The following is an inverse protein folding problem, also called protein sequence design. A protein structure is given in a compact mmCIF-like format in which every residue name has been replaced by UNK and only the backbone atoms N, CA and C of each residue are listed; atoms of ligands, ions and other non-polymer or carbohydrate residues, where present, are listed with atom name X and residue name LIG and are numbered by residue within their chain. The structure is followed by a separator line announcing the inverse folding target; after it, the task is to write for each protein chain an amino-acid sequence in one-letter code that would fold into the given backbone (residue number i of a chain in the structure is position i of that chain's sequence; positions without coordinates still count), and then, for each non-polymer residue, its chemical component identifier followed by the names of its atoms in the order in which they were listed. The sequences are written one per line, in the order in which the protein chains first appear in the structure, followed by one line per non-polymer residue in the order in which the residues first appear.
data_IF_324406417471
#
_entry.id   IF_324406417471
#
_cell.length_a   1.000
_cell.length_b   1.000
_cell.length_c   1.000
_cell.angle_alpha   90.00
_cell.angle_beta   90.00
_cell.angle_gamma   90.00
#
_symmetry.space_group_name_H-M   'P 1'
#
loop_
_entity.id
_entity.type
_entity.pdbx_description
1 polymer ?
#
# COMPACT_ATOMS: atom_id res chain seq x y z
N UNK A 1 5.55 13.06 -14.75
CA UNK A 1 6.78 14.37 -14.46
C UNK A 1 6.18 15.11 -13.44
N UNK A 2 5.03 16.45 -14.16
CA UNK A 2 4.30 17.36 -12.83
C UNK A 2 3.38 16.70 -12.24
N UNK A 3 3.08 15.66 -12.62
CA UNK A 3 2.04 14.91 -11.47
C UNK A 3 2.45 14.41 -10.27
N UNK A 4 3.76 13.50 -10.71
CA UNK A 4 4.63 13.09 -9.52
C UNK A 4 4.99 13.62 -8.69
N UNK A 5 5.59 15.34 -9.38
CA UNK A 5 6.11 16.50 -8.80
C UNK A 5 5.29 17.19 -7.55
N UNK A 6 3.78 17.29 -7.85
CA UNK A 6 2.85 17.46 -7.42
C UNK A 6 2.32 17.03 -6.05
N UNK A 7 2.25 15.32 -6.80
CA UNK A 7 2.03 14.37 -5.66
C UNK A 7 2.66 14.52 -4.22
N UNK A 8 3.98 14.11 -4.86
CA UNK A 8 5.35 14.84 -3.58
C UNK A 8 5.28 15.65 -2.37
N UNK A 9 5.05 17.00 -3.27
CA UNK A 9 4.54 18.29 -2.48
C UNK A 9 3.38 17.97 -1.30
N UNK A 10 2.00 17.47 -2.05
CA UNK A 10 1.05 17.39 -1.31
C UNK A 10 1.19 16.40 -0.17
N UNK A 11 1.75 15.29 -0.47
CA UNK A 11 2.14 13.98 0.42
C UNK A 11 2.98 14.61 1.97
N UNK A 12 4.12 15.22 1.18
CA UNK A 12 5.04 15.76 2.10
C UNK A 12 4.33 17.15 2.73
N UNK A 13 3.60 17.68 2.43
CA UNK A 13 3.17 18.74 3.36
C UNK A 13 2.08 18.34 4.34
N UNK A 14 1.35 17.71 3.94
CA UNK A 14 -0.11 17.53 4.54
C UNK A 14 0.55 16.28 5.52
N UNK A 15 1.86 15.18 5.49
CA UNK A 15 2.22 14.55 6.59
C UNK A 15 2.87 15.25 7.97
N UNK A 16 3.90 16.71 7.05
CA UNK A 16 4.45 17.41 7.98
C UNK A 16 3.24 18.31 8.68
N UNK A 17 2.48 18.67 8.14
CA UNK A 17 1.82 19.44 9.07
C UNK A 17 0.84 18.33 9.71
N UNK A 18 0.13 17.25 9.46
CA UNK A 18 -0.40 16.71 10.23
C UNK A 18 0.53 15.86 11.16
N UNK A 19 1.52 15.77 11.42
CA UNK A 19 2.74 15.30 12.20
C UNK A 19 2.98 16.18 13.31
N UNK A 20 2.80 17.71 12.96
CA UNK A 20 3.46 18.73 13.83
C UNK A 20 2.16 19.23 14.63
N UNK A 21 0.77 18.95 13.98
CA UNK A 21 -0.40 19.64 15.06
C UNK A 21 -0.67 18.25 15.70
N UNK A 22 -0.38 16.88 15.64
CA UNK A 22 -0.78 16.06 16.15
C UNK A 22 0.13 14.92 16.86
N UNK A 23 1.49 15.47 16.80
CA UNK A 23 2.72 14.64 17.46
C UNK A 23 2.19 13.77 18.75
N UNK A 24 1.62 13.86 19.73
CA UNK A 24 1.14 13.30 21.26
C UNK A 24 0.02 12.31 20.88
N UNK A 25 -0.68 12.34 19.31
CA UNK A 25 -1.54 11.58 19.18
C UNK A 25 -1.46 10.43 18.67
N UNK A 26 -0.20 10.00 18.11
CA UNK A 26 -0.12 9.27 16.89
C UNK A 26 -0.31 8.30 16.87
N UNK A 27 -1.33 7.43 17.88
CA UNK A 27 -1.77 5.58 17.95
C UNK A 27 -2.99 5.68 16.82
N UNK A 28 -3.58 6.93 16.57
CA UNK A 28 -4.59 6.70 15.47
C UNK A 28 -4.22 6.00 14.23
N UNK A 29 -5.02 5.02 13.82
CA UNK A 29 -4.59 4.70 12.51
C UNK A 29 -5.03 5.23 11.04
N UNK A 30 -5.71 6.33 11.16
CA UNK A 30 -5.95 7.56 10.53
C UNK A 30 -5.94 8.64 10.89
N UNK A 31 -5.47 9.97 9.84
CA UNK A 31 -5.36 11.10 10.77
C UNK A 31 -7.10 11.51 10.39
N UNK A 32 -7.75 11.20 9.89
CA UNK A 32 -9.40 11.69 10.18
C UNK A 32 -9.90 11.56 11.34
N UNK A 33 -9.24 9.89 12.05
CA UNK A 33 -10.10 9.66 13.47
C UNK A 33 -9.53 10.57 14.36
N UNK A 34 -8.16 11.39 14.20
CA UNK A 34 -7.93 12.28 15.05
C UNK A 34 -8.86 13.41 15.86
N UNK A 35 -9.90 13.53 14.26
CA UNK A 35 -10.86 14.42 14.54
C UNK A 35 -12.44 14.73 15.06
N UNK A 36 -12.75 15.43 15.87
CA UNK A 36 -13.95 15.21 16.59
C UNK A 36 -15.11 14.99 15.01
N UNK A 37 -15.25 14.00 15.00
CA UNK A 37 -16.61 13.50 14.11
C UNK A 37 -17.90 14.26 13.90
N UNK A 38 -17.84 15.28 14.83
CA UNK A 38 -19.68 16.12 15.36
C UNK A 38 -18.95 17.25 14.46
N UNK A 39 -17.76 17.65 13.74
CA UNK A 39 -17.32 19.27 12.99
C UNK A 39 -17.31 18.73 11.51
N UNK A 40 -18.55 19.40 10.78
CA UNK A 40 -18.52 19.22 9.20
C UNK A 40 -17.84 19.07 8.63
N UNK A 41 -16.91 19.65 8.63
CA UNK A 41 -15.28 19.63 8.08
C UNK A 41 -14.76 18.02 8.02
N UNK A 42 -14.81 17.12 9.31
CA UNK A 42 -14.96 16.11 9.12
C UNK A 42 -15.78 15.00 8.48
N UNK A 43 -16.93 15.69 9.03
CA UNK A 43 -18.11 14.64 8.30
C UNK A 43 -17.69 14.64 6.29
N UNK A 44 -17.68 16.16 6.02
CA UNK A 44 -17.35 16.05 4.40
C UNK A 44 -16.37 15.48 4.24
N UNK A 45 -15.03 15.35 5.02
CA UNK A 45 -13.77 15.07 4.04
C UNK A 45 -14.12 13.16 4.44
N UNK A 46 -15.13 12.72 5.51
CA UNK A 46 -15.55 11.19 5.94
C UNK A 46 -16.08 10.92 4.59
N UNK A 47 -16.95 11.22 4.02
CA UNK A 47 -18.30 11.44 3.06
C UNK A 47 -16.87 11.03 1.45
N UNK A 48 -16.01 12.38 1.50
CA UNK A 48 -15.71 12.18 0.59
C UNK A 48 -14.63 10.74 0.43
N UNK A 49 -14.38 10.39 1.35
CA UNK A 49 -13.14 9.12 1.50
C UNK A 49 -13.99 7.72 1.57
N UNK A 50 -15.44 7.34 2.09
CA UNK A 50 -16.58 7.01 1.74
C UNK A 50 -16.20 6.62 -0.03
N UNK A 51 -16.91 7.57 -0.93
CA UNK A 51 -17.25 8.00 -2.16
C UNK A 51 -15.93 7.33 -2.80
N UNK A 52 -15.10 7.94 -2.49
CA UNK A 52 -13.70 7.25 -2.79
C UNK A 52 -12.96 6.00 -3.01
N UNK A 53 -13.46 4.89 -1.77
CA UNK A 53 -13.39 3.68 -1.36
C UNK A 53 -14.08 2.77 -2.49
N UNK A 54 -15.33 3.13 -2.65
CA UNK A 54 -16.69 2.97 -3.03
C UNK A 54 -16.77 2.71 -4.58
N UNK A 55 -15.50 3.56 -5.34
CA UNK A 55 -15.92 3.29 -6.31
C UNK A 55 -14.43 2.63 -6.80
N UNK A 56 -13.13 2.96 -5.93
CA UNK A 56 -12.04 2.25 -6.09
C UNK A 56 -11.72 0.78 -5.55
N UNK A 57 -12.36 0.16 -5.24
CA UNK A 57 -12.54 -0.84 -5.03
C UNK A 57 -12.95 -1.83 -5.69
N UNK A 58 -14.29 -1.37 -6.61
CA UNK A 58 -14.69 -2.16 -7.94
C UNK A 58 -13.21 -2.08 -9.47
N UNK A 59 -12.61 -1.18 -8.82
CA UNK A 59 -11.79 -0.74 -10.09
C UNK A 59 -10.55 -1.73 -9.83
N UNK A 60 -9.56 -1.79 -8.31
CA UNK A 60 -8.72 -2.61 -7.89
C UNK A 60 -9.17 -3.91 -8.17
N UNK A 61 -10.36 -4.68 -7.65
CA UNK A 61 -10.47 -6.05 -8.36
C UNK A 61 -10.82 -6.42 -9.72
N UNK A 62 -10.91 -5.29 -10.81
CA UNK A 62 -10.88 -5.66 -12.01
C UNK A 62 -9.93 -5.85 -12.39
N UNK A 63 -8.58 -5.37 -11.77
CA UNK A 63 -7.48 -4.78 -12.58
C UNK A 63 -6.42 -6.08 -11.92
N UNK A 64 -6.99 -6.60 -10.24
CA UNK A 64 -6.62 -8.31 -10.29
C UNK A 64 -7.29 -8.86 -10.50
N UNK A 65 -8.29 -8.94 -11.13
CA UNK A 65 -8.93 -10.21 -11.87
C UNK A 65 -7.88 -10.02 -13.19
N UNK A 66 -7.24 -9.08 -13.68
CA UNK A 66 -6.81 -9.55 -15.39
C UNK A 66 -5.78 -9.85 -15.20
N UNK A 67 -4.67 -9.64 -14.02
CA UNK A 67 -3.32 -10.06 -13.59
C UNK A 67 -3.88 -11.17 -13.27
N UNK A 68 -4.43 -11.77 -12.31
CA UNK A 68 -4.46 -13.49 -12.51
C UNK A 68 -4.81 -14.29 -13.70
N UNK A 69 -5.78 -13.85 -14.46
CA UNK A 69 -5.50 -14.32 -15.88
C UNK A 69 -4.77 -14.13 -16.39
N UNK A 70 -4.07 -12.83 -16.57
CA UNK A 70 -2.82 -13.15 -17.27
C UNK A 70 -1.90 -14.00 -16.71
N UNK A 71 -1.92 -14.17 -15.41
CA UNK A 71 -0.51 -14.99 -14.95
C UNK A 71 -0.58 -16.34 -15.40
N UNK A 72 -2.12 -16.64 -14.17
CA UNK A 72 -2.25 -18.11 -14.35
C UNK A 72 -2.72 -19.08 -15.41
N UNK A 73 -3.54 -18.19 -16.60
CA UNK A 73 -4.06 -18.57 -18.15
C UNK A 73 -3.19 -18.80 -19.01
N UNK A 74 -2.09 -17.74 -19.25
CA UNK A 74 -1.55 -17.42 -20.06
C UNK A 74 -2.16 -17.07 -21.66
N UNK A 75 -2.78 -16.42 -21.14
CA UNK A 75 -3.22 -15.30 -22.53
C UNK A 75 -4.91 -16.67 -23.08
N UNK A 76 -5.20 -17.47 -22.33
CA UNK A 76 -6.39 -18.55 -22.83
C UNK A 76 -7.51 -17.75 -22.97
N UNK A 77 -8.56 -18.06 -23.56
CA UNK A 77 -10.29 -17.32 -23.88
C UNK A 77 -10.45 -17.15 -22.52
N UNK A 78 -11.09 -16.50 -21.99
CA UNK A 78 -11.61 -16.00 -21.24
C UNK A 78 -13.44 -16.53 -20.76
N UNK A 79 -13.59 -17.83 -20.20
CA UNK A 79 -15.17 -18.12 -19.32
C UNK A 79 -15.55 -17.55 -18.49
N UNK A 80 -16.96 -17.07 -18.97
CA UNK A 80 -18.15 -16.59 -17.91
C UNK A 80 -17.81 -17.13 -16.51
N UNK A 81 -17.88 -18.53 -16.29
CA UNK A 81 -17.72 -18.98 -14.94
C UNK A 81 -16.48 -18.51 -14.23
N UNK A 82 -14.92 -18.74 -15.21
CA UNK A 82 -13.68 -18.26 -14.45
C UNK A 82 -13.67 -16.96 -14.07
N UNK A 83 -14.10 -16.15 -14.72
CA UNK A 83 -14.14 -14.75 -14.77
C UNK A 83 -15.05 -14.44 -12.98
N UNK A 84 -16.31 -15.13 -12.89
CA UNK A 84 -16.82 -14.85 -11.70
C UNK A 84 -16.17 -15.50 -10.70
N UNK A 85 -15.67 -17.00 -11.08
CA UNK A 85 -14.95 -17.56 -9.64
C UNK A 85 -13.56 -16.64 -9.25
N UNK A 86 -12.86 -16.34 -10.35
CA UNK A 86 -11.53 -15.60 -9.67
C UNK A 86 -12.26 -14.10 -8.92
N UNK A 87 -12.83 -13.33 -9.76
CA UNK A 87 -13.49 -12.59 -9.09
C UNK A 87 -14.24 -12.76 -7.79
N UNK A 88 -15.11 -13.70 -7.46
CA UNK A 88 -15.76 -13.91 -6.15
C UNK A 88 -14.43 -13.98 -5.04
N UNK A 89 -13.34 -15.13 -5.25
CA UNK A 89 -12.47 -15.89 -4.65
C UNK A 89 -11.89 -14.27 -4.21
N UNK A 90 -11.27 -12.86 -4.91
CA UNK A 90 -10.82 -12.10 -4.42
C UNK A 90 -11.76 -11.49 -3.57
N UNK A 91 -12.80 -11.09 -3.77
CA UNK A 91 -13.92 -10.51 -2.74
C UNK A 91 -14.08 -11.16 -1.86
N UNK A 92 -13.93 -12.46 -1.63
CA UNK A 92 -14.04 -13.17 -0.13
C UNK A 92 -12.62 -13.01 0.13
N UNK A 93 -11.46 -13.17 -0.19
CA UNK A 93 -10.08 -12.66 0.37
C UNK A 93 -10.06 -11.80 1.18
N UNK A 94 -10.38 -10.61 0.24
CA UNK A 94 -10.41 -9.59 0.65
C UNK A 94 -11.40 -9.36 2.14
N UNK A 95 -12.52 -10.00 1.79
CA UNK A 95 -13.62 -9.50 3.56
C UNK A 95 -12.88 -10.63 4.23
N UNK A 96 -12.29 -11.46 4.12
CA UNK A 96 -11.63 -12.22 4.76
C UNK A 96 -10.18 -11.54 5.80
N UNK A 97 -9.45 -10.98 4.95
CA UNK A 97 -8.38 -10.20 5.77
C UNK A 97 -9.23 -8.70 6.45
N UNK A 98 -10.42 -8.33 5.92
CA UNK A 98 -11.09 -6.90 6.71
C UNK A 98 -11.18 -7.59 8.33
N UNK A 99 -12.25 -8.71 7.62
CA UNK A 99 -12.60 -9.19 9.17
C UNK A 99 -11.45 -9.60 9.91
N UNK A 100 -10.03 -10.17 9.76
CA UNK A 100 -9.50 -10.23 10.73
C UNK A 100 -8.67 -9.93 11.62
N UNK A 101 -8.72 -8.25 11.34
CA UNK A 101 -7.84 -7.17 12.39
C UNK A 101 -8.66 -6.14 11.78
N UNK A 102 -9.04 -5.38 13.17
CA UNK A 102 -9.38 -4.20 12.89
C UNK A 102 -9.08 -3.03 13.31
N UNK A 103 -7.64 -3.06 13.59
CA UNK A 103 -6.11 -2.46 13.03
C UNK A 103 -5.46 -2.38 11.55
N UNK A 104 -5.63 -1.14 11.24
CA UNK A 104 -5.14 -0.85 9.25
C UNK A 104 -3.76 -0.76 9.33
N UNK A 105 -3.10 -0.57 10.67
CA UNK A 105 -1.79 -0.19 10.91
C UNK A 105 -0.95 -1.28 10.49
N UNK A 106 -1.87 -2.48 11.03
CA UNK A 106 -0.90 -4.17 10.86
C UNK A 106 -1.02 -4.42 9.22
N UNK A 107 -2.49 -4.28 8.32
CA UNK A 107 -2.61 -4.45 6.89
C UNK A 107 -1.54 -3.06 6.40
N UNK A 108 -1.34 -2.29 6.66
CA UNK A 108 -0.33 -0.87 6.11
C UNK A 108 1.24 -1.47 6.52
N UNK A 109 1.21 -1.95 7.54
CA UNK A 109 2.95 -2.19 7.44
C UNK A 109 3.45 -3.19 7.20
N UNK A 110 2.33 -4.14 7.01
CA UNK A 110 2.58 -5.95 6.03
C UNK A 110 2.60 -5.12 4.82
N UNK A 111 1.50 -5.13 4.16
CA UNK A 111 1.01 -4.68 2.43
C UNK A 111 2.32 -3.29 2.14
N UNK A 112 1.98 -2.30 2.28
CA UNK A 112 2.59 -1.20 2.34
C UNK A 112 4.03 -0.75 2.81
N UNK A 113 4.53 -1.56 3.80
CA UNK A 113 5.57 -1.57 4.67
C UNK A 113 6.69 -2.85 3.62
N UNK A 114 6.38 -3.77 3.76
CA UNK A 114 7.01 -5.19 3.69
C UNK A 114 6.61 -4.86 1.66
N UNK A 115 5.56 -5.39 1.15
CA UNK A 115 5.11 -6.12 -0.47
C UNK A 115 5.71 -4.96 -0.94
N UNK A 116 5.30 -4.08 -1.53
CA UNK A 116 5.34 -2.46 -1.63
C UNK A 116 6.65 -2.19 -2.18
N UNK A 117 7.55 -1.95 -1.45
CA UNK A 117 8.87 -1.32 -1.58
C UNK A 117 9.63 -2.90 -2.50
N UNK A 118 9.57 -4.10 -1.29
CA UNK A 118 10.05 -4.98 -2.68
C UNK A 118 9.52 -5.24 -3.98
N UNK A 119 8.25 -5.19 -3.95
CA UNK A 119 8.20 -4.86 -6.05
C UNK A 119 8.28 -4.01 -6.64
N UNK A 120 8.47 -2.47 -5.78
CA UNK A 120 8.55 -1.25 -6.56
C UNK A 120 9.94 -1.00 -6.52
N UNK A 121 11.02 -1.21 -5.37
CA UNK A 121 12.51 -0.47 -5.06
C UNK A 121 13.61 -1.67 -5.36
N UNK A 122 12.82 -3.07 -4.71
CA UNK A 122 14.19 -4.04 -4.62
C UNK A 122 13.81 -5.15 -6.02
N UNK A 123 12.84 -5.38 -6.51
CA UNK A 123 12.70 -5.70 -7.87
C UNK A 123 13.21 -5.32 -9.06
N UNK A 124 12.58 -3.75 -9.60
CA UNK A 124 13.58 -3.22 -10.54
C UNK A 124 14.94 -3.09 -10.52
N UNK A 125 15.57 -3.01 -8.97
CA UNK A 125 16.42 -2.37 -8.95
C UNK A 125 17.65 -3.76 -8.86
N UNK A 126 17.61 -5.27 -8.80
CA UNK A 126 17.70 -6.40 -8.83
C UNK A 126 17.80 -7.05 -10.45
N UNK A 127 16.65 -6.50 -11.28
CA UNK A 127 16.25 -6.86 -12.58
C UNK A 127 17.52 -6.16 -13.68
N UNK A 128 17.64 -4.51 -12.63
CA UNK A 128 18.51 -3.30 -13.74
C UNK A 128 19.90 -3.96 -13.59
N UNK A 129 20.56 -4.57 -12.18
CA UNK A 129 21.29 -4.71 -11.98
C UNK A 129 21.93 -5.93 -12.88
N UNK A 130 20.82 -7.11 -13.29
CA UNK A 130 21.19 -8.55 -13.93
C UNK A 130 21.42 -8.08 -15.68
N UNK A 131 20.41 -7.11 -15.97
CA UNK A 131 19.96 -7.15 -17.45
C UNK A 131 21.11 -6.28 -17.93
N UNK A 132 22.09 -5.16 -17.17
CA UNK A 132 22.98 -4.20 -17.93
C UNK A 132 24.20 -4.60 -16.81
N UNK A 133 24.93 -5.87 -17.46
CA UNK A 133 25.97 -6.06 -16.81
C UNK A 133 27.33 -5.36 -16.80
N UNK A 134 27.06 -4.23 -18.26
CA UNK A 134 28.48 -3.10 -18.61
C UNK A 134 28.08 -1.35 -18.09
N UNK A 135 27.68 -1.51 -16.78
CA UNK A 135 26.87 -0.26 -16.26
C UNK A 135 27.87 0.34 -15.63
N UNK A 136 27.34 1.96 -15.60
CA UNK A 136 28.19 2.98 -14.80
C UNK A 136 28.03 2.83 -13.59
N UNK A 137 29.19 3.03 -12.78
CA UNK A 137 29.32 2.50 -11.55
C UNK A 137 28.30 3.18 -10.35
N UNK A 138 28.10 4.90 -11.28
CA UNK A 138 26.76 6.09 -10.41
C UNK A 138 25.48 4.82 -10.05
N UNK A 139 25.46 4.30 -11.47
CA UNK A 139 23.42 3.43 -12.16
C UNK A 139 23.64 2.18 -10.36
N UNK A 140 25.00 1.49 -10.35
CA UNK A 140 25.26 0.60 -8.92
C UNK A 140 24.93 0.92 -8.09
N UNK A 141 25.90 2.59 -7.86
CA UNK A 141 25.32 2.78 -6.64
C UNK A 141 24.08 3.32 -5.92
N UNK A 142 23.44 3.64 -6.98
CA UNK A 142 21.75 3.96 -6.55
C UNK A 142 20.93 2.72 -6.61
N UNK A 143 21.18 1.64 -7.52
CA UNK A 143 20.43 0.95 -7.45
C UNK A 143 20.75 0.11 -5.77
N UNK A 144 22.13 -0.09 -5.55
CA UNK A 144 22.51 -0.32 -4.03
C UNK A 144 21.94 0.31 -2.87
N UNK A 145 21.39 1.72 -3.38
CA UNK A 145 20.98 2.13 -1.97
C UNK A 145 19.69 2.28 -2.01
N UNK A 146 18.75 1.45 -3.05
CA UNK A 146 17.53 1.48 -3.25
C UNK A 146 17.15 0.06 -2.78
N UNK A 147 18.07 -0.81 -2.36
CA UNK A 147 18.13 -2.15 -2.15
C UNK A 147 18.29 -1.79 -0.72
N UNK A 148 19.62 -1.08 0.07
CA UNK A 148 19.42 -0.77 1.32
C UNK A 148 18.70 -0.17 2.03
N UNK A 149 17.73 0.99 1.22
CA UNK A 149 16.42 1.28 1.85
C UNK A 149 15.11 0.60 2.30
N UNK A 150 15.16 -0.29 0.96
CA UNK A 150 14.09 -1.21 0.41
C UNK A 150 14.05 -2.09 2.14
N UNK A 151 15.73 -2.68 2.79
CA UNK A 151 16.43 -3.15 3.83
C UNK A 151 15.23 -3.00 4.83
N UNK A 152 16.05 -1.72 5.10
CA UNK A 152 15.84 -1.02 6.12
C UNK A 152 14.15 -1.04 6.19
N UNK A 153 13.67 0.06 5.57
CA UNK A 153 12.34 -0.08 5.90
C UNK A 153 11.59 -1.40 6.06
N UNK A 154 11.84 -2.46 5.16
CA UNK A 154 11.46 -3.76 5.80
C UNK A 154 11.38 -4.19 7.63
N UNK A 155 12.62 -4.04 7.25
CA UNK A 155 12.77 -4.03 8.91
C UNK A 155 11.97 -3.58 10.06
N UNK A 156 12.16 -2.39 9.52
CA UNK A 156 11.44 -0.80 10.37
C UNK A 156 10.11 -1.44 10.60
N UNK A 157 9.25 -1.98 9.51
CA UNK A 157 7.83 -2.24 9.48
C UNK A 157 7.52 -3.86 10.01
N UNK A 158 8.10 -4.47 10.12
CA UNK A 158 8.32 -5.91 10.14
C UNK A 158 8.49 -5.74 12.06
N UNK A 159 9.44 -5.28 12.18
CA UNK A 159 9.62 -4.78 14.17
C UNK A 159 8.49 -3.89 14.84
N UNK A 160 7.68 -2.88 13.71
CA UNK A 160 6.54 -1.97 14.38
C UNK A 160 5.37 -3.56 14.52
N UNK A 161 5.50 -4.10 13.18
CA UNK A 161 3.86 -4.88 13.28
C UNK A 161 3.97 -6.00 14.57
N UNK A 162 5.23 -6.20 14.73
CA UNK A 162 5.36 -7.11 15.75
C UNK A 162 5.44 -6.25 17.41
N UNK A 163 5.30 -5.90 17.31
CA UNK A 163 4.91 -4.56 18.92
C UNK A 163 3.58 -4.38 18.78
N UNK A 164 2.95 -4.26 17.39
CA UNK A 164 1.43 -3.79 17.52
C UNK A 164 0.55 -5.28 17.69
N UNK A 165 0.85 -6.28 17.35
CA UNK A 165 0.16 -7.61 17.39
C UNK A 165 0.82 -7.97 19.21
N UNK A 166 1.78 -7.55 19.61
CA UNK A 166 2.09 -8.03 20.91
C UNK A 166 1.01 -6.94 22.02
N UNK A 167 0.93 -5.92 21.41
CA UNK A 167 -0.19 -4.90 22.39
C UNK A 167 -1.38 -5.07 22.15
N UNK A 168 -2.14 -5.69 20.65
CA UNK A 168 -3.23 -6.41 20.86
C UNK A 168 -3.76 -7.33 21.29
N UNK A 169 -2.53 -8.51 21.33
CA UNK A 169 -2.85 -9.59 22.06
C UNK A 169 -3.33 -9.02 23.64
N UNK A 170 -2.80 -7.89 24.31
CA UNK A 170 -3.16 -8.09 25.91
C UNK A 170 -4.10 -7.44 25.93
#
# INVERSE_FOLDING_TARGET
GIIITACFFLYATFGICTYLDKFDLLSASSALELYPAKNPFTIVATVCVIFILLVSSPLMIWAARNSVDATLFKGKEMTNLRWILTGFILCLLSAGLAATSSNILIFFNIVGGILIPVVTLLFPALFFMKATPNRKWYRTVQALISILFTVIAAVACTAQTALEIKNSSK
#
